data_IF_928767667615
#
_entry.id   IF_928767667615
#
_cell.length_a   1.000
_cell.length_b   1.000
_cell.length_c   1.000
_cell.angle_alpha   90.00
_cell.angle_beta   90.00
_cell.angle_gamma   90.00
#
_symmetry.space_group_name_H-M   'P 1'
#
loop_
_entity.id
_entity.type
_entity.pdbx_description
1 polymer ?
#
# COMPACT_ATOMS: atom_id res chain seq x y z
N UNK A 1 -21.92 -5.66 -21.02
CA UNK A 1 -21.90 -6.85 -20.32
C UNK A 1 -20.77 -6.75 -19.34
N UNK A 2 -20.68 -7.03 -18.27
CA UNK A 2 -21.46 -7.51 -17.22
C UNK A 2 -20.50 -6.28 -15.41
N UNK A 3 -21.52 -6.02 -15.28
CA UNK A 3 -21.40 -5.35 -14.24
C UNK A 3 -22.11 -5.13 -12.77
N UNK A 4 -22.81 -6.40 -13.01
CA UNK A 4 -23.76 -7.21 -12.08
C UNK A 4 -23.38 -8.24 -11.35
N UNK A 5 -21.70 -8.34 -10.97
CA UNK A 5 -21.46 -9.76 -10.33
C UNK A 5 -20.34 -9.19 -9.42
N UNK A 6 -20.00 -7.78 -9.68
CA UNK A 6 -19.04 -7.61 -8.67
C UNK A 6 -19.43 -7.11 -7.39
N UNK A 7 -20.64 -6.30 -7.34
CA UNK A 7 -21.38 -5.97 -6.40
C UNK A 7 -21.94 -6.63 -4.76
N UNK A 8 -21.56 -8.21 -5.29
CA UNK A 8 -22.35 -8.43 -3.87
C UNK A 8 -21.00 -9.23 -3.17
N UNK A 9 -19.69 -8.78 -3.63
CA UNK A 9 -18.39 -9.68 -2.88
C UNK A 9 -18.68 -8.26 -1.66
N UNK A 10 -18.20 -8.93 -0.46
CA UNK A 10 -18.09 -7.73 0.53
C UNK A 10 -16.95 -7.90 1.31
N UNK A 11 -16.20 -6.78 1.15
CA UNK A 11 -14.99 -6.52 1.09
C UNK A 11 -14.33 -5.81 2.79
N UNK A 12 -13.58 -6.73 3.57
CA UNK A 12 -12.65 -6.13 4.75
C UNK A 12 -11.31 -5.42 4.24
N UNK A 13 -11.10 -4.47 5.19
CA UNK A 13 -10.26 -3.36 5.16
C UNK A 13 -10.12 -3.48 6.05
N UNK A 14 -8.45 -3.68 6.44
CA UNK A 14 -7.37 -4.18 7.52
C UNK A 14 -6.96 -2.69 7.97
N UNK A 15 -7.55 -1.92 8.77
CA UNK A 15 -6.91 -0.12 9.29
C UNK A 15 -7.33 0.34 8.37
N UNK A 16 -7.60 2.10 8.66
CA UNK A 16 -8.44 2.95 8.77
C UNK A 16 -7.61 3.84 8.43
N UNK A 17 -6.18 4.00 7.91
CA UNK A 17 -5.51 4.99 7.78
C UNK A 17 -5.30 5.87 7.02
N UNK A 18 -4.42 6.43 6.20
CA UNK A 18 -4.03 7.45 5.42
C UNK A 18 -4.47 6.64 3.98
N UNK A 19 -4.75 4.94 3.78
CA UNK A 19 -4.92 4.83 2.35
C UNK A 19 -6.24 4.06 2.51
N UNK A 20 -6.69 3.46 3.95
CA UNK A 20 -7.70 2.37 4.49
C UNK A 20 -9.02 3.40 4.07
N UNK A 21 -9.03 4.54 4.51
CA UNK A 21 -10.16 5.32 4.31
C UNK A 21 -10.75 5.44 3.21
N UNK A 22 -9.77 6.52 2.68
CA UNK A 22 -10.14 6.34 0.88
C UNK A 22 -10.46 5.60 0.35
N UNK A 23 -9.71 4.53 0.76
CA UNK A 23 -10.00 3.51 0.05
C UNK A 23 -11.33 2.60 0.46
N UNK A 24 -12.47 2.74 1.35
CA UNK A 24 -13.32 2.44 2.02
C UNK A 24 -14.17 3.14 1.06
N UNK A 25 -14.27 4.39 1.67
CA UNK A 25 -14.84 5.66 0.92
C UNK A 25 -14.99 5.10 -0.96
N UNK A 26 -14.14 5.06 -1.58
CA UNK A 26 -13.90 4.79 -2.75
C UNK A 26 -14.73 3.59 -3.29
N UNK A 27 -15.20 2.15 -2.39
CA UNK A 27 -15.40 1.01 -2.84
C UNK A 27 -16.98 1.36 -2.25
N UNK A 28 -17.38 2.07 -1.22
CA UNK A 28 -18.63 2.51 -0.55
C UNK A 28 -19.11 2.91 -2.01
N UNK A 29 -18.50 4.02 -2.35
CA UNK A 29 -18.90 4.81 -3.51
C UNK A 29 -19.29 4.46 -4.93
N UNK A 30 -18.91 2.69 -4.95
CA UNK A 30 -18.73 2.43 -6.04
C UNK A 30 -20.28 1.21 -5.74
N UNK A 31 -20.79 1.06 -4.49
CA UNK A 31 -21.66 -0.02 -3.90
C UNK A 31 -21.57 -1.17 -3.08
N UNK A 32 -19.90 -1.29 -3.15
CA UNK A 32 -19.71 -2.37 -2.31
C UNK A 32 -20.27 -2.67 -1.15
N UNK A 33 -20.64 -3.97 -0.28
CA UNK A 33 -20.67 -3.67 1.24
C UNK A 33 -19.55 -3.57 1.54
N UNK A 34 -18.68 -2.64 2.69
CA UNK A 34 -17.41 -2.78 2.86
C UNK A 34 -17.34 -2.34 4.30
N UNK A 35 -16.53 -3.47 5.21
CA UNK A 35 -16.22 -3.41 6.41
C UNK A 35 -14.61 -2.87 6.48
N UNK A 36 -14.82 -1.76 7.71
CA UNK A 36 -13.51 -0.94 7.64
C UNK A 36 -12.82 -0.92 9.31
N UNK A 37 -11.95 -1.52 9.15
CA UNK A 37 -11.04 -1.37 11.12
C UNK A 37 -10.43 -0.60 10.68
N UNK A 38 -10.54 -0.06 12.57
CA UNK A 38 -9.63 0.81 13.46
C UNK A 38 -9.28 0.00 14.55
N UNK A 39 -7.98 0.64 15.41
CA UNK A 39 -7.47 0.43 16.75
C UNK A 39 -8.26 1.07 17.54
N UNK A 40 -8.49 2.39 17.12
CA UNK A 40 -8.92 3.63 17.78
C UNK A 40 -11.02 3.40 18.01
N UNK A 41 -11.44 3.25 18.97
CA UNK A 41 -12.55 2.95 19.42
C UNK A 41 -13.58 4.68 18.81
N UNK A 42 -12.68 5.93 19.09
CA UNK A 42 -13.37 6.94 18.33
C UNK A 42 -13.53 7.28 17.16
N UNK A 43 -13.35 6.57 16.10
CA UNK A 43 -12.70 6.20 15.19
C UNK A 43 -14.04 5.31 14.07
N UNK A 44 -14.64 4.45 15.03
CA UNK A 44 -15.98 4.10 14.91
C UNK A 44 -17.10 5.05 14.09
N UNK A 45 -17.65 5.94 14.99
CA UNK A 45 -18.26 6.32 14.18
C UNK A 45 -18.41 7.25 12.87
N UNK A 46 -17.65 7.70 12.75
CA UNK A 46 -16.55 8.45 10.95
C UNK A 46 -16.58 7.44 10.29
N UNK A 47 -16.46 6.07 10.81
CA UNK A 47 -16.63 4.71 10.07
C UNK A 47 -18.33 4.50 9.45
N UNK A 48 -18.87 4.57 10.37
CA UNK A 48 -20.23 4.47 9.84
C UNK A 48 -20.45 5.36 9.25
N UNK A 49 -20.74 6.69 9.49
CA UNK A 49 -21.12 7.62 8.57
C UNK A 49 -20.50 7.78 7.18
N UNK A 50 -19.28 6.96 6.70
CA UNK A 50 -19.22 6.76 5.59
C UNK A 50 -19.46 5.84 4.35
N UNK A 51 -20.56 4.91 5.32
CA UNK A 51 -21.27 3.99 4.89
C UNK A 51 -20.94 2.48 5.28
N UNK A 52 -19.53 2.37 6.11
CA UNK A 52 -19.19 1.09 5.62
C UNK A 52 -19.24 1.15 7.28
N UNK A 53 -19.19 -1.07 7.79
CA UNK A 53 -19.07 -1.65 8.83
C UNK A 53 -18.03 -1.50 9.59
N UNK A 54 -18.57 -0.92 10.86
CA UNK A 54 -16.74 -0.54 11.43
C UNK A 54 -16.65 -1.23 12.49
N UNK A 55 -15.35 -1.52 12.73
CA UNK A 55 -15.04 -2.43 13.65
C UNK A 55 -14.00 -2.40 14.46
N UNK A 56 -13.99 -2.65 15.72
CA UNK A 56 -12.18 -2.63 16.53
C UNK A 56 -11.63 -3.73 16.28
N UNK A 57 -10.12 -3.99 15.58
CA UNK A 57 -9.58 -4.89 14.94
C UNK A 57 -8.21 -4.60 15.50
N UNK A 58 -7.47 -5.60 16.27
CA UNK A 58 -6.37 -5.25 17.19
C UNK A 58 -5.41 -6.96 16.47
N UNK A 59 -4.47 -6.87 15.70
CA UNK A 59 -4.13 -8.10 15.25
C UNK A 59 -2.88 -8.61 16.70
N UNK A 60 -2.28 -7.71 16.98
CA UNK A 60 -1.02 -7.59 18.16
C UNK A 60 -1.94 -7.52 19.63
N UNK A 61 -3.11 -8.04 19.81
CA UNK A 61 -3.79 -8.23 21.11
C UNK A 61 -4.96 -9.13 21.19
N UNK A 62 -4.42 -9.92 19.91
CA UNK A 62 -5.52 -11.44 19.06
C UNK A 62 -7.49 -10.75 18.96
N UNK A 63 -7.70 -9.16 19.28
CA UNK A 63 -9.04 -9.53 18.57
C UNK A 63 -9.79 -9.03 17.62
N UNK A 64 -10.34 -9.99 17.48
CA UNK A 64 -11.04 -9.71 15.96
C UNK A 64 -12.74 -10.08 16.16
N UNK A 65 -13.81 -9.12 15.87
CA UNK A 65 -14.84 -9.00 15.90
C UNK A 65 -15.41 -10.34 14.53
N UNK A 66 -16.08 -11.34 15.23
CA UNK A 66 -16.31 -11.79 13.77
C UNK A 66 -17.02 -11.56 12.62
N UNK A 67 -18.26 -10.44 12.94
CA UNK A 67 -18.34 -9.80 11.70
C UNK A 67 -17.14 -9.26 11.00
N UNK A 68 -16.63 -8.98 11.83
CA UNK A 68 -14.98 -8.45 10.29
C UNK A 68 -14.41 -9.26 9.26
N UNK A 69 -14.60 -10.79 9.45
CA UNK A 69 -14.38 -11.51 8.91
C UNK A 69 -14.81 -12.63 8.07
N UNK A 70 -15.83 -13.21 8.90
CA UNK A 70 -16.85 -14.41 8.96
C UNK A 70 -17.76 -13.57 7.69
N UNK A 71 -18.21 -12.46 7.23
CA UNK A 71 -18.70 -11.90 6.40
C UNK A 71 -18.63 -11.53 5.05
N UNK A 72 -16.99 -11.71 5.07
CA UNK A 72 -16.46 -10.91 3.82
C UNK A 72 -15.62 -12.22 2.79
N UNK A 73 -15.70 -11.82 1.55
CA UNK A 73 -15.09 -12.56 0.40
C UNK A 73 -13.94 -12.26 0.85
N UNK A 74 -13.26 -10.87 0.63
CA UNK A 74 -11.90 -10.12 0.50
C UNK A 74 -11.53 -9.79 1.93
N UNK A 75 -10.46 -10.16 2.07
CA UNK A 75 -9.39 -9.60 2.72
C UNK A 75 -8.73 -8.23 2.17
N UNK A 76 -8.64 -6.81 2.43
CA UNK A 76 -7.63 -5.68 1.94
C UNK A 76 -6.44 -5.49 3.19
N UNK A 77 -5.63 -6.01 3.58
CA UNK A 77 -4.21 -6.02 4.51
C UNK A 77 -3.71 -5.00 4.37
N UNK A 78 -3.93 -3.98 5.51
CA UNK A 78 -3.55 -2.19 4.75
C UNK A 78 -2.90 -1.60 6.34
N UNK A 79 -2.35 -2.39 6.79
CA UNK A 79 -1.45 -1.99 7.92
C UNK A 79 -0.05 -1.95 7.94
N UNK A 80 0.51 -0.93 8.98
CA UNK A 80 2.16 -1.03 8.54
C UNK A 80 2.94 -1.72 9.93
N UNK A 81 2.36 -2.60 10.22
CA UNK A 81 2.89 -3.72 11.30
C UNK A 81 3.61 -4.50 11.11
N UNK A 82 5.02 -4.86 11.92
CA UNK A 82 5.39 -6.04 11.32
C UNK A 82 5.86 -7.10 12.55
N UNK A 83 5.00 -7.16 13.38
CA UNK A 83 4.80 -8.16 14.55
C UNK A 83 4.07 -9.51 13.50
N UNK A 84 5.46 -10.19 13.56
CA UNK A 84 5.16 -11.83 12.64
C UNK A 84 4.12 -12.28 13.58
N UNK A 85 3.79 -12.36 14.68
CA UNK A 85 3.06 -13.04 15.65
C UNK A 85 1.40 -12.89 15.52
N UNK A 86 1.28 -11.38 15.74
CA UNK A 86 0.27 -10.54 15.38
C UNK A 86 -0.65 -11.44 13.57
N UNK A 87 0.56 -11.36 13.19
CA UNK A 87 -0.13 -11.95 11.60
C UNK A 87 -0.57 -13.09 11.57
N UNK A 88 0.21 -14.12 12.22
CA UNK A 88 0.00 -15.34 11.86
C UNK A 88 -0.62 -15.90 12.86
N UNK A 89 -1.70 -15.12 13.81
CA UNK A 89 -2.68 -14.86 14.65
C UNK A 89 -3.83 -14.83 13.38
N UNK A 90 -3.46 -13.40 12.73
CA UNK A 90 -4.39 -13.36 11.85
C UNK A 90 -4.65 -14.36 10.34
N UNK A 91 -3.21 -14.81 10.19
CA UNK A 91 -3.79 -16.08 8.91
C UNK A 91 -4.49 -17.13 9.67
N UNK A 92 -4.18 -17.47 10.82
CA UNK A 92 -4.96 -19.06 11.78
C UNK A 92 -6.58 -18.17 11.83
N UNK A 93 -7.07 -17.27 12.10
CA UNK A 93 -8.18 -16.71 11.75
C UNK A 93 -8.97 -16.57 10.35
N UNK A 94 -7.81 -16.25 9.47
CA UNK A 94 -8.88 -15.99 8.30
C UNK A 94 -8.72 -17.75 7.48
N UNK A 95 -8.07 -18.54 7.79
CA UNK A 95 -8.54 -19.91 7.84
C UNK A 95 -9.45 -20.27 8.31
N UNK A 96 -10.10 -19.79 8.93
CA UNK A 96 -11.08 -20.60 9.39
C UNK A 96 -12.49 -19.35 9.30
N UNK A 97 -12.24 -18.69 8.64
CA UNK A 97 -13.09 -17.39 7.67
C UNK A 97 -13.96 -17.91 6.52
N UNK A 98 -14.41 -16.74 5.76
CA UNK A 98 -15.70 -16.56 4.44
C UNK A 98 -14.64 -16.41 3.47
N UNK A 99 -13.36 -15.28 3.93
CA UNK A 99 -12.74 -14.73 3.14
C UNK A 99 -12.00 -16.18 2.06
N UNK A 100 -12.14 -15.70 0.39
CA UNK A 100 -11.32 -16.35 -0.22
C UNK A 100 -10.11 -15.88 -1.24
N UNK A 101 -9.97 -14.27 -1.06
CA UNK A 101 -9.09 -13.73 -1.19
C UNK A 101 -8.20 -12.26 -0.38
N UNK A 102 -6.88 -12.77 -0.07
CA UNK A 102 -6.30 -11.94 0.39
C UNK A 102 -5.51 -11.00 -0.61
N UNK A 103 -5.78 -9.31 -0.27
CA UNK A 103 -4.68 -8.15 -1.27
C UNK A 103 -4.25 -7.56 -0.32
N UNK A 104 -2.98 -8.62 0.12
CA UNK A 104 -1.23 -7.69 1.15
C UNK A 104 -1.24 -6.55 0.71
N UNK A 105 -1.04 -5.47 1.15
CA UNK A 105 -0.44 -4.08 0.97
C UNK A 105 0.93 -4.57 1.55
N UNK A 106 1.82 -4.65 1.05
CA UNK A 106 3.05 -4.65 1.21
C UNK A 106 4.26 -3.12 0.93
N UNK A 107 5.45 -3.71 0.80
CA UNK A 107 6.47 -2.64 0.65
C UNK A 107 7.37 -2.97 -0.53
N UNK A 108 8.52 -2.01 -1.76
CA UNK A 108 9.06 -2.42 -2.35
C UNK A 108 10.47 -2.39 -1.30
N UNK A 109 10.62 -1.78 0.13
CA UNK A 109 11.32 -2.10 0.88
C UNK A 109 11.77 -3.72 0.85
N UNK A 110 11.15 -4.26 0.71
CA UNK A 110 11.57 -5.74 0.77
C UNK A 110 12.50 -6.38 -0.23
N UNK A 111 12.71 -5.69 -1.17
CA UNK A 111 13.93 -5.73 -1.67
C UNK A 111 15.03 -5.07 -1.34
N UNK A 112 16.33 -6.08 -1.73
CA UNK A 112 17.82 -5.30 -1.47
C UNK A 112 18.31 -4.09 -2.46
N UNK A 113 19.16 -3.50 -1.95
CA UNK A 113 20.16 -2.67 -2.78
C UNK A 113 20.65 -3.37 -3.33
N UNK A 114 20.87 -3.67 -5.28
CA UNK A 114 21.74 -4.02 -5.81
C UNK A 114 22.22 -3.34 -6.91
N UNK A 115 21.67 -2.00 -6.84
CA UNK A 115 21.85 -1.11 -8.20
C UNK A 115 21.72 -1.30 -9.90
N UNK A 116 20.13 -2.18 -9.67
CA UNK A 116 19.92 -2.76 -10.03
C UNK A 116 18.17 -2.89 -10.59
N UNK A 117 17.33 -2.90 -11.28
CA UNK A 117 16.45 -3.29 -11.79
C UNK A 117 15.18 -4.06 -10.51
N UNK A 118 14.75 -3.71 -9.80
CA UNK A 118 13.89 -4.86 -8.65
C UNK A 118 12.77 -4.53 -9.30
N UNK A 119 12.43 -6.05 -9.56
CA UNK A 119 10.67 -6.54 -9.83
C UNK A 119 10.86 -7.90 -9.24
N UNK A 120 9.28 -8.44 -9.93
CA UNK A 120 8.59 -9.66 -9.01
C UNK A 120 9.58 -10.40 -9.10
N UNK A 121 9.92 -10.76 -10.22
CA UNK A 121 10.71 -12.05 -10.56
C UNK A 121 12.34 -12.07 -10.60
N UNK A 122 13.23 -10.72 -10.12
CA UNK A 122 14.33 -10.83 -10.19
C UNK A 122 14.92 -11.25 -8.70
N UNK A 123 14.12 -12.47 -7.72
CA UNK A 123 14.62 -12.87 -6.54
C UNK A 123 15.57 -11.71 -5.70
N UNK A 124 15.36 -10.30 -5.71
CA UNK A 124 16.12 -9.11 -5.37
C UNK A 124 15.65 -9.20 -3.92
N UNK A 125 14.51 -9.96 -3.41
CA UNK A 125 14.25 -9.50 -1.99
C UNK A 125 15.40 -10.38 -0.95
N UNK A 126 14.99 -9.79 -0.08
CA UNK A 126 15.64 -9.46 1.53
C UNK A 126 15.17 -11.09 2.26
N UNK A 127 15.27 -11.93 2.03
CA UNK A 127 14.79 -13.08 3.24
C UNK A 127 14.72 -12.71 4.39
N UNK A 128 15.94 -11.91 5.28
CA UNK A 128 15.54 -11.56 6.62
C UNK A 128 15.05 -10.15 6.65
N UNK A 129 14.23 -9.71 5.58
CA UNK A 129 12.97 -8.65 5.80
C UNK A 129 11.88 -9.34 6.83
N UNK A 130 11.34 -8.75 7.58
CA UNK A 130 10.18 -9.36 8.20
C UNK A 130 9.15 -9.31 7.88
N UNK A 131 8.91 -8.11 6.63
CA UNK A 131 7.77 -7.77 5.76
C UNK A 131 7.74 -8.73 4.86
N UNK A 132 8.96 -9.29 4.52
CA UNK A 132 9.08 -10.05 3.19
C UNK A 132 8.67 -12.03 3.52
N UNK A 133 9.01 -12.08 4.89
CA UNK A 133 8.62 -13.56 5.66
C UNK A 133 7.12 -13.44 5.57
N UNK A 134 6.67 -12.23 6.50
CA UNK A 134 5.37 -12.11 7.05
C UNK A 134 4.23 -12.45 5.34
N UNK A 135 4.45 -11.91 3.67
CA UNK A 135 4.55 -11.95 2.49
C UNK A 135 4.36 -13.92 2.24
N UNK A 136 5.64 -14.19 2.97
CA UNK A 136 5.89 -15.95 2.25
C UNK A 136 4.45 -16.29 3.18
N UNK A 137 4.30 -15.97 4.41
CA UNK A 137 3.55 -17.00 5.52
C UNK A 137 2.14 -16.82 4.72
N UNK A 138 1.36 -15.54 4.65
CA UNK A 138 0.48 -15.39 3.86
C UNK A 138 0.15 -16.03 2.39
N UNK A 139 1.26 -16.22 1.95
CA UNK A 139 1.54 -17.15 0.38
C UNK A 139 1.16 -18.31 0.77
N UNK A 140 1.75 -19.15 1.92
CA UNK A 140 1.84 -20.38 1.85
C UNK A 140 0.21 -20.92 2.08
N UNK A 141 -0.58 -19.77 2.81
CA UNK A 141 -1.73 -20.39 3.43
C UNK A 141 -2.81 -20.95 2.17
N UNK A 142 -3.21 -22.54 2.32
CA UNK A 142 -4.15 -22.83 0.81
C UNK A 142 -5.71 -22.67 1.11
N UNK A 143 -6.08 -22.19 2.56
CA UNK A 143 -7.09 -21.64 2.62
C UNK A 143 -7.63 -20.52 1.95
N UNK A 144 -7.02 -19.64 1.79
CA UNK A 144 -7.30 -18.33 0.68
C UNK A 144 -6.35 -18.25 -0.04
N UNK A 145 -6.33 -17.46 -1.76
CA UNK A 145 -5.44 -16.97 -2.27
C UNK A 145 -5.24 -15.58 -2.41
N UNK A 146 -4.04 -15.37 -1.86
CA UNK A 146 -2.87 -13.96 -1.47
C UNK A 146 -2.72 -13.48 -2.89
N UNK A 147 -2.61 -11.91 -2.38
CA UNK A 147 -1.61 -10.77 -3.78
C UNK A 147 -1.34 -10.27 -3.03
N UNK A 148 -0.21 -9.92 -3.59
CA UNK A 148 1.27 -8.79 -2.52
C UNK A 148 0.88 -8.02 -3.78
N UNK A 149 0.63 -6.70 -3.40
CA UNK A 149 0.89 -5.45 -3.72
C UNK A 149 2.18 -4.50 -2.92
N UNK A 150 3.40 -4.70 -3.38
CA UNK A 150 4.46 -3.75 -2.70
C UNK A 150 3.99 -2.42 -3.44
N UNK A 151 3.65 -1.73 -2.24
CA UNK A 151 3.69 0.16 -2.77
C UNK A 151 4.98 0.60 -2.77
N UNK A 152 5.71 1.51 -2.91
CA UNK A 152 6.82 2.14 -2.79
C UNK A 152 6.64 3.34 -2.16
N UNK A 153 7.28 4.46 -1.79
CA UNK A 153 7.50 5.74 -1.21
C UNK A 153 5.69 6.32 -1.08
N UNK A 154 4.92 6.05 -0.06
CA UNK A 154 3.40 7.11 -0.67
C UNK A 154 3.75 8.25 -0.38
N UNK A 155 3.28 9.22 -1.53
CA UNK A 155 2.90 10.08 -1.28
C UNK A 155 1.73 10.82 -1.71
N UNK A 156 1.24 12.47 -1.23
CA UNK A 156 0.03 12.84 -1.75
C UNK A 156 -0.87 13.17 -0.70
N UNK A 157 -1.50 14.74 -1.08
CA UNK A 157 -2.53 15.44 -0.33
C UNK A 157 -1.71 15.22 1.06
N UNK A 158 -2.28 15.41 2.39
CA UNK A 158 -1.92 15.49 3.57
C UNK A 158 0.06 14.73 3.89
N UNK A 159 0.08 14.07 3.35
CA UNK A 159 1.48 13.33 3.08
C UNK A 159 2.66 13.97 1.56
N UNK A 160 3.18 14.97 2.01
CA UNK A 160 3.28 15.82 1.06
C UNK A 160 4.86 15.88 1.33
N UNK A 161 5.59 15.15 0.27
CA UNK A 161 6.90 15.07 0.25
C UNK A 161 7.99 16.21 0.65
N UNK A 162 7.76 17.17 0.40
CA UNK A 162 8.25 18.56 1.05
C UNK A 162 8.56 18.79 2.44
N UNK A 163 7.42 17.95 3.23
CA UNK A 163 7.92 17.35 4.61
C UNK A 163 8.50 16.44 5.07
N UNK A 164 8.86 15.93 4.28
CA UNK A 164 9.38 14.46 5.05
C UNK A 164 11.00 15.05 5.66
N UNK A 165 11.73 16.21 5.09
CA UNK A 165 13.00 16.58 5.45
C UNK A 165 13.03 17.91 5.95
N UNK A 166 11.35 18.53 6.72
CA UNK A 166 11.33 19.50 7.34
C UNK A 166 12.29 19.04 8.97
N UNK A 167 12.65 20.93 9.04
CA UNK A 167 13.06 20.77 10.82
C UNK A 167 14.70 20.01 10.43
N UNK A 168 15.59 20.96 9.23
CA UNK A 168 17.28 20.24 9.02
C UNK A 168 17.46 19.15 9.14
N UNK A 169 16.41 18.05 8.97
CA UNK A 169 16.57 16.71 8.69
C UNK A 169 17.71 16.65 7.19
N UNK A 170 18.74 15.82 7.59
CA UNK A 170 20.08 15.73 6.52
C UNK A 170 18.73 14.40 5.55
N UNK A 171 19.14 14.66 4.18
CA UNK A 171 19.08 13.49 2.95
C UNK A 171 19.71 12.70 2.80
N UNK A 172 20.06 11.33 3.14
CA UNK A 172 20.99 10.85 3.07
C UNK A 172 21.06 10.08 1.34
N UNK A 173 22.47 9.72 1.20
CA UNK A 173 22.21 9.68 -0.82
C UNK A 173 21.49 10.31 -1.47
N UNK A 174 21.87 11.84 -1.92
CA UNK A 174 21.34 12.69 -2.30
C UNK A 174 20.85 12.49 -3.79
N UNK A 175 22.15 11.52 -4.45
CA UNK A 175 21.74 11.28 -6.06
C UNK A 175 21.36 9.93 -6.40
N UNK A 176 20.66 8.90 -5.21
CA UNK A 176 20.10 7.76 -4.93
C UNK A 176 18.67 7.96 -5.77
N UNK A 177 18.19 7.32 -6.72
CA UNK A 177 16.71 7.42 -6.97
C UNK A 177 15.68 7.55 -6.25
N UNK A 178 14.58 8.12 -6.33
CA UNK A 178 13.41 7.89 -5.27
C UNK A 178 12.53 6.79 -6.32
N UNK A 179 12.00 5.94 -5.22
CA UNK A 179 10.80 5.15 -5.66
C UNK A 179 9.58 5.60 -4.86
N UNK A 180 8.77 6.29 -5.39
CA UNK A 180 7.37 6.41 -5.18
C UNK A 180 6.10 6.21 -5.98
N UNK A 181 4.77 6.85 -4.97
CA UNK A 181 3.50 6.35 -5.80
C UNK A 181 2.55 7.38 -5.23
N UNK A 182 1.69 8.30 -5.57
CA UNK A 182 0.66 8.55 -5.47
C UNK A 182 -0.79 8.19 -4.38
N UNK A 183 -1.52 8.48 -3.78
CA UNK A 183 -2.34 7.49 -3.05
C UNK A 183 -3.53 7.30 -3.58
N UNK A 184 -3.93 8.19 -5.12
CA UNK A 184 -5.09 7.75 -6.18
C UNK A 184 -4.37 6.70 -7.18
N UNK A 185 -3.95 6.28 -7.54
CA UNK A 185 -2.89 5.34 -7.58
C UNK A 185 -2.43 3.58 -6.64
N UNK A 186 -2.30 4.15 -5.74
CA UNK A 186 -2.57 2.91 -4.66
C UNK A 186 -4.08 2.64 -4.71
N UNK A 187 -4.98 3.15 -4.81
CA UNK A 187 -5.90 3.10 -4.81
C UNK A 187 -6.72 2.66 -6.08
N UNK A 188 -6.65 2.74 -7.97
CA UNK A 188 -6.65 2.01 -8.46
C UNK A 188 -6.18 1.10 -9.35
N UNK A 189 -4.83 0.94 -8.07
CA UNK A 189 -4.38 -0.69 -8.56
C UNK A 189 -5.10 -1.78 -7.65
N UNK A 190 -5.39 -1.12 -6.58
CA UNK A 190 -6.45 -2.22 -5.97
C UNK A 190 -7.55 -2.12 -6.01
N UNK A 191 -8.22 -1.26 -7.10
CA UNK A 191 -9.57 -1.55 -7.23
C UNK A 191 -8.78 -2.30 -8.53
N UNK A 192 -8.26 -2.42 -9.61
CA UNK A 192 -7.91 -3.02 -11.29
C UNK A 192 -7.56 -4.66 -10.64
N UNK A 193 -6.79 -4.73 -9.07
CA UNK A 193 -6.53 -6.28 -8.64
C UNK A 193 -7.99 -6.80 -8.40
N UNK A 194 -8.94 -6.19 -7.66
CA UNK A 194 -10.15 -6.73 -7.66
C UNK A 194 -11.29 -7.21 -8.41
N UNK A 195 -11.20 -6.09 -9.48
CA UNK A 195 -12.32 -5.88 -10.55
C UNK A 195 -11.75 -6.98 -11.81
N UNK A 196 -10.61 -7.37 -11.86
CA UNK A 196 -9.58 -8.37 -12.54
C UNK A 196 -9.91 -10.04 -12.20
N UNK A 197 -9.85 -9.51 -10.82
CA UNK A 197 -9.65 -10.59 -9.66
C UNK A 197 -8.36 -11.45 -10.04
N UNK A 198 -7.49 -9.95 -10.04
CA UNK A 198 -5.97 -10.71 -10.45
C UNK A 198 -5.37 -10.93 -9.15
N UNK A 199 -5.82 -12.57 -8.53
CA UNK A 199 -5.47 -12.90 -7.49
C UNK A 199 -4.46 -14.34 -7.62
N UNK A 200 -3.45 -14.55 -6.40
CA UNK A 200 -2.24 -15.33 -6.82
C UNK A 200 -1.10 -14.82 -6.82
N UNK A 201 -1.11 -13.14 -6.78
CA UNK A 201 -0.03 -12.32 -7.73
C UNK A 201 0.69 -11.76 -7.15
N UNK A 202 1.88 -11.51 -7.10
CA UNK A 202 2.70 -10.25 -6.62
C UNK A 202 3.21 -9.22 -7.87
N UNK A 203 2.47 -8.23 -7.03
CA UNK A 203 2.98 -6.68 -7.69
C UNK A 203 3.63 -5.47 -7.34
N UNK A 204 4.47 -4.92 -8.25
CA UNK A 204 4.68 -3.67 -7.81
C UNK A 204 4.22 -2.53 -7.91
N UNK A 205 3.98 -1.46 -6.52
CA UNK A 205 3.29 -0.28 -7.44
C UNK A 205 4.42 1.16 -7.13
N UNK A 206 4.78 1.60 -8.12
CA UNK A 206 5.87 2.92 -8.08
C UNK A 206 4.92 3.93 -9.86
N UNK A 207 5.19 5.15 -9.36
CA UNK A 207 5.11 5.83 -10.73
C UNK A 207 6.69 5.38 -11.91
N UNK A 208 6.43 5.76 -12.96
CA UNK A 208 7.28 5.90 -14.38
C UNK A 208 8.37 6.69 -14.20
N UNK A 209 8.31 7.61 -13.32
CA UNK A 209 9.74 8.53 -12.95
C UNK A 209 10.46 7.94 -12.00
N UNK A 210 11.63 8.18 -11.61
CA UNK A 210 12.64 7.67 -10.79
C UNK A 210 13.71 9.28 -10.63
N UNK A 211 13.44 10.21 -10.39
CA UNK A 211 14.32 11.30 -9.96
C UNK A 211 15.11 10.78 -8.90
N UNK A 212 16.45 11.54 -8.93
CA UNK A 212 17.00 11.81 -8.01
C UNK A 212 16.66 12.16 -6.49
N UNK A 213 16.71 11.55 -5.32
CA UNK A 213 16.27 12.38 -4.14
C UNK A 213 16.79 13.61 -3.92
N UNK A 214 18.03 14.27 -4.06
CA UNK A 214 18.40 16.44 -4.64
C UNK A 214 17.15 16.50 -5.47
N UNK A 215 16.60 16.01 -6.53
CA UNK A 215 16.09 16.70 -7.03
C UNK A 215 14.70 16.76 -7.06
N UNK A 216 14.04 15.56 -6.69
CA UNK A 216 12.64 15.61 -6.29
C UNK A 216 12.34 16.14 -4.67
N UNK A 217 12.80 16.23 -3.93
CA UNK A 217 13.36 16.59 -2.65
C UNK A 217 13.29 18.13 -2.40
N UNK A 218 13.87 18.70 -3.44
CA UNK A 218 13.76 20.09 -3.63
C UNK A 218 13.16 20.66 -4.05
N UNK A 219 12.61 19.77 -5.18
CA UNK A 219 11.26 20.52 -6.53
C UNK A 219 10.17 20.31 -5.13
N UNK A 220 9.75 19.23 -4.35
CA UNK A 220 9.07 19.56 -3.34
C UNK A 220 9.32 20.21 -2.28
N UNK A 221 10.15 20.61 -1.80
CA UNK A 221 10.44 21.90 -0.83
C UNK A 221 10.22 23.02 -1.99
N UNK A 222 10.48 23.28 -2.67
CA UNK A 222 10.12 24.52 -3.28
C UNK A 222 8.19 24.58 -3.77
N UNK A 223 7.40 23.67 -4.04
CA UNK A 223 6.22 23.71 -3.80
C UNK A 223 5.52 23.85 -2.28
N UNK A 224 6.72 24.12 -1.30
CA UNK A 224 5.66 24.82 -0.31
C UNK A 224 6.59 26.12 0.17
N UNK A 225 7.05 26.96 -1.03
CA UNK A 225 7.96 27.73 -0.58
C UNK A 225 8.92 27.24 0.15
N UNK A 226 9.81 26.61 0.50
CA UNK A 226 10.75 26.11 1.34
C UNK A 226 11.88 26.17 0.62
N UNK A 227 13.12 26.30 1.39
CA UNK A 227 14.65 26.00 0.54
C UNK A 227 14.62 24.53 0.82
N UNK A 228 15.68 24.47 -0.77
CA UNK A 228 15.98 22.99 -0.55
C UNK A 228 16.18 22.26 1.00
N UNK A 229 16.44 20.61 0.81
CA UNK A 229 17.22 19.97 1.88
C UNK A 229 18.15 19.87 2.35
N UNK A 230 18.99 19.95 3.48
CA UNK A 230 20.24 19.38 3.47
C UNK A 230 21.06 18.29 2.99
N UNK A 231 21.76 17.98 2.69
CA UNK A 231 22.48 16.71 1.41
C UNK A 231 23.33 16.18 2.68
N UNK A 232 23.29 14.90 2.65
CA UNK A 232 24.78 14.37 2.60
C UNK A 232 25.76 14.68 2.20
N UNK A 233 26.96 14.61 2.18
CA UNK A 233 28.26 13.99 1.73
C UNK A 233 29.06 13.08 2.07
N UNK A 234 28.95 11.69 1.71
CA UNK A 234 29.91 10.61 2.02
C UNK A 234 29.46 9.45 0.55
N UNK A 235 29.66 8.39 1.13
CA UNK A 235 29.71 7.31 0.39
C UNK A 235 28.55 6.91 -0.18
N UNK A 236 28.49 6.35 -1.28
CA UNK A 236 26.99 5.81 -1.80
C UNK A 236 26.98 4.52 -1.88
N UNK A 237 25.95 4.35 -0.81
CA UNK A 237 25.48 2.87 -1.01
C UNK A 237 24.92 2.40 -1.75
N UNK A 238 24.65 0.55 -1.98
CA UNK A 238 24.26 0.60 -3.56
C UNK A 238 22.67 0.84 -3.39
N UNK A 239 21.88 1.21 -4.57
CA UNK A 239 20.45 1.44 -4.70
C UNK A 239 19.24 0.42 -5.46
N UNK A 240 18.08 1.08 -5.50
CA UNK A 240 17.46 0.04 -6.42
C UNK A 240 15.93 1.26 -6.71
N UNK A 241 16.11 0.96 -8.59
CA UNK A 241 14.91 1.27 -8.82
C UNK A 241 13.94 0.36 -8.91
N UNK A 242 12.49 0.06 -8.75
CA UNK A 242 11.31 -0.79 -9.06
C UNK A 242 10.71 -0.50 -10.13
N UNK A 243 10.48 -1.69 -10.74
CA UNK A 243 10.03 -1.94 -11.77
C UNK A 243 8.30 -1.63 -11.39
N UNK A 244 7.53 -1.18 -12.33
CA UNK A 244 6.02 -1.28 -12.51
C UNK A 244 5.59 -1.72 -13.83
N UNK A 245 6.37 -3.32 -14.35
CA UNK A 245 6.21 -3.13 -15.73
C UNK A 245 4.99 -4.33 -15.84
N UNK A 246 5.39 -5.42 -14.77
CA UNK A 246 4.21 -6.46 -14.50
C UNK A 246 2.82 -6.07 -14.48
N UNK A 247 2.53 -5.01 -13.37
CA UNK A 247 1.28 -4.44 -13.01
C UNK A 247 0.47 -3.24 -14.59
N UNK A 248 1.92 -2.77 -15.28
CA UNK A 248 0.82 -2.63 -16.47
C UNK A 248 0.64 -3.48 -17.41
N UNK A 249 1.40 -4.44 -17.48
CA UNK A 249 1.33 -5.49 -18.36
C UNK A 249 -0.03 -6.32 -18.10
N UNK A 250 -0.47 -6.88 -17.20
CA UNK A 250 -0.91 -7.85 -16.84
C UNK A 250 -2.67 -7.44 -16.66
N UNK A 251 -2.90 -6.16 -15.87
CA UNK A 251 -4.07 -5.07 -15.86
C UNK A 251 -4.11 -3.87 -16.40
N UNK A 252 -3.03 -3.39 -17.52
CA UNK A 252 -3.23 -2.78 -18.12
C UNK A 252 -3.42 -1.14 -17.73
N UNK A 253 -3.03 -1.29 -16.54
CA UNK A 253 -3.35 -0.02 -15.85
C UNK A 253 -2.54 1.20 -16.02
N UNK A 254 -3.05 2.34 -16.74
CA UNK A 254 -2.24 3.69 -16.56
C UNK A 254 -2.27 4.77 -15.72
N UNK A 255 -1.02 4.83 -14.65
CA UNK A 255 -1.03 5.61 -13.83
C UNK A 255 -1.68 6.95 -14.09
N UNK A 256 -2.65 7.79 -12.91
CA UNK A 256 -3.13 9.07 -13.02
C UNK A 256 -1.40 9.53 -12.96
N UNK A 257 -0.45 9.13 -12.30
CA UNK A 257 0.78 10.24 -12.03
C UNK A 257 2.08 9.34 -11.77
N UNK A 258 2.44 9.21 -13.29
CA UNK A 258 3.37 8.51 -14.28
C UNK A 258 4.78 9.14 -13.64
N UNK A 259 4.78 10.65 -13.88
CA UNK A 259 5.65 11.22 -13.37
C UNK A 259 5.79 11.96 -12.00
N UNK A 260 6.55 12.04 -11.62
CA UNK A 260 7.25 12.47 -9.90
C UNK A 260 7.02 14.01 -9.57
N UNK A 261 7.65 14.28 -10.80
CA UNK A 261 7.58 15.73 -11.04
C UNK A 261 6.98 16.73 -11.60
N UNK A 262 5.72 16.40 -12.21
CA UNK A 262 4.38 16.97 -12.29
C UNK A 262 3.44 16.19 -11.38
N UNK A 263 3.66 15.83 -10.51
CA UNK A 263 2.36 15.49 -9.12
C UNK A 263 1.87 17.08 -8.45
N UNK A 264 0.59 17.52 -8.99
CA UNK A 264 -0.44 18.55 -8.45
C UNK A 264 -0.58 18.22 -7.09
N UNK A 265 0.44 18.65 -6.15
CA UNK A 265 0.30 18.57 -4.58
C UNK A 265 -0.67 19.52 -3.92
N UNK A 266 -1.97 19.14 -4.45
CA UNK A 266 -3.38 20.05 -3.82
C UNK A 266 -3.10 19.68 -2.08
N UNK A 267 -4.32 20.42 -1.26
CA UNK A 267 -4.18 20.07 0.24
C UNK A 267 -5.36 19.46 0.15
N UNK A 268 -6.37 19.68 -1.11
CA UNK A 268 -7.84 18.83 -0.43
C UNK A 268 -7.50 17.17 -1.25
N UNK A 269 -8.10 16.49 0.26
CA UNK A 269 -8.08 14.68 -0.35
C UNK A 269 -8.30 14.64 0.77
#
# INVERSE_FOLDING_TARGET
MTKNSLSTQRLSILGSGWLGTPLAEHFVGQGYPVNLSTRKAEKLMPIKQLGAGAYLVDIDNDIYPSGFLADADILICNITSKNKLGFASLIAQLAKSSIKHVLFISSSSVYRNTNALASEDADAEDPNSALYQIEQAFQACPEFTTTILRLSGLIGYRRHPGRFFANGKVVDQPDAPVNLIHRDDCIGLINQIIEQSAWGEVFNGCSDSHPTKRDFYSYARGLLGQPAPNFAYGAQNLTKIVSNAKIKQKLGYRFIYPDLMQIPFNEIG
#
